data_IF_681021389635
#
_entry.id   IF_681021389635
#
_cell.length_a   1.000
_cell.length_b   1.000
_cell.length_c   1.000
_cell.angle_alpha   90.00
_cell.angle_beta   90.00
_cell.angle_gamma   90.00
#
_symmetry.space_group_name_H-M   'P 1'
#
loop_
_entity.id
_entity.type
_entity.pdbx_description
1 polymer ?
#
# COMPACT_ATOMS: atom_id res chain seq x y z
N UNK A 1 2.68 -6.93 3.62
CA UNK A 1 2.14 -6.24 4.68
C UNK A 1 2.24 -5.26 5.09
N UNK A 2 2.08 -4.52 5.72
CA UNK A 2 2.48 -3.21 5.82
C UNK A 2 2.51 -2.77 7.35
N UNK A 3 2.91 -3.40 8.03
CA UNK A 3 3.15 -3.40 9.60
C UNK A 3 3.78 -2.03 9.76
N UNK A 4 5.03 -1.60 9.08
CA UNK A 4 5.97 -0.34 9.02
C UNK A 4 5.08 0.72 8.53
N UNK A 5 3.92 0.63 6.94
CA UNK A 5 4.05 1.68 6.89
C UNK A 5 2.25 1.85 7.07
N UNK A 6 2.09 1.10 8.03
CA UNK A 6 0.70 1.29 8.79
C UNK A 6 0.42 2.65 10.38
N UNK A 7 1.90 2.41 10.96
CA UNK A 7 2.68 3.47 11.57
C UNK A 7 2.45 4.87 11.07
N UNK A 8 2.50 5.09 9.76
CA UNK A 8 2.61 6.27 9.07
C UNK A 8 1.51 6.60 8.43
N UNK A 9 0.56 5.48 7.88
CA UNK A 9 -0.71 5.81 6.84
C UNK A 9 -0.90 6.19 5.44
N UNK A 10 -0.96 5.77 4.59
CA UNK A 10 -0.95 5.89 3.15
C UNK A 10 -2.09 7.34 2.82
N UNK A 11 -2.15 8.08 2.23
CA UNK A 11 -2.71 9.17 1.93
C UNK A 11 -3.65 9.53 0.83
N UNK A 12 -3.10 8.15 -0.05
CA UNK A 12 -3.60 8.17 -1.28
C UNK A 12 -5.06 8.07 -1.73
N UNK A 13 -5.79 9.28 -2.37
CA UNK A 13 -7.09 9.55 -2.73
C UNK A 13 -8.09 9.66 -1.54
N UNK A 14 -7.15 9.83 -0.24
CA UNK A 14 -8.36 10.34 0.99
C UNK A 14 -8.28 12.01 1.21
N UNK A 15 -9.45 12.27 1.97
CA UNK A 15 -9.77 13.54 2.40
C UNK A 15 -9.30 13.83 4.13
N UNK A 16 -9.31 12.87 4.49
CA UNK A 16 -9.26 13.01 5.98
C UNK A 16 -7.89 12.34 6.40
N UNK A 17 -6.74 12.83 7.15
CA UNK A 17 -5.87 12.44 8.07
C UNK A 17 -6.17 11.16 8.77
N UNK A 18 -5.22 10.28 8.44
CA UNK A 18 -5.56 8.71 9.44
C UNK A 18 -5.40 9.13 10.88
N UNK A 19 -6.29 8.00 11.51
CA UNK A 19 -5.72 7.54 12.83
C UNK A 19 -4.63 7.11 13.22
N UNK A 20 -3.78 7.36 13.53
CA UNK A 20 -2.53 6.38 14.17
C UNK A 20 -3.05 5.29 15.14
N UNK A 21 -2.58 4.17 14.59
CA UNK A 21 -3.30 2.98 15.23
C UNK A 21 -1.72 1.97 16.35
N UNK A 22 -2.12 1.81 17.31
CA UNK A 22 -1.25 1.26 18.40
C UNK A 22 -0.73 0.17 18.04
N UNK A 23 0.68 -0.44 18.48
CA UNK A 23 1.46 -1.74 17.59
C UNK A 23 0.33 -2.85 17.54
N UNK A 24 -0.26 -2.96 19.04
CA UNK A 24 -0.95 -3.63 19.26
C UNK A 24 -2.40 -4.13 18.13
N UNK A 25 -2.66 -2.89 17.68
CA UNK A 25 -3.98 -3.08 17.03
C UNK A 25 -3.34 -3.24 15.37
N UNK A 26 -2.20 -3.06 15.35
CA UNK A 26 -1.59 -3.30 13.76
C UNK A 26 -1.21 -4.78 13.68
N UNK A 27 -0.74 -5.40 14.77
CA UNK A 27 -1.12 -7.06 15.15
C UNK A 27 -1.96 -7.54 14.90
N UNK A 28 -2.76 -7.18 15.51
CA UNK A 28 -4.33 -7.62 15.12
C UNK A 28 -5.08 -7.33 14.37
N UNK A 29 -5.28 -6.39 13.23
CA UNK A 29 -5.00 -6.08 12.16
C UNK A 29 -4.59 -7.12 11.26
N UNK A 30 -2.94 -7.22 11.42
CA UNK A 30 -2.09 -8.13 10.36
C UNK A 30 -2.86 -9.42 10.59
N UNK A 31 -3.00 -9.87 11.49
CA UNK A 31 -3.21 -11.34 11.65
C UNK A 31 -4.95 -11.81 10.96
N UNK A 32 -5.85 -10.49 11.22
CA UNK A 32 -7.22 -10.62 10.71
C UNK A 32 -6.90 -10.55 8.80
N UNK A 33 -5.92 -9.90 8.82
CA UNK A 33 -5.82 -10.06 7.05
C UNK A 33 -5.57 -11.67 6.46
N UNK A 34 -4.74 -11.81 7.32
CA UNK A 34 -3.84 -13.38 7.21
C UNK A 34 -4.79 -14.39 7.34
N UNK A 35 -5.43 -14.43 7.95
CA UNK A 35 -7.14 -15.34 7.94
C UNK A 35 -8.20 -14.94 7.07
N UNK A 36 -8.36 -13.96 6.82
CA UNK A 36 -8.96 -13.72 5.44
C UNK A 36 -8.57 -14.08 3.87
N UNK A 37 -7.13 -14.05 3.79
CA UNK A 37 -6.59 -14.52 2.13
C UNK A 37 -6.27 -16.37 2.74
N UNK A 38 -6.25 -16.36 3.70
CA UNK A 38 -6.11 -18.02 3.99
C UNK A 38 -6.98 -18.87 2.96
N UNK A 39 -8.31 -18.45 2.89
CA UNK A 39 -8.77 -19.37 1.88
C UNK A 39 -8.55 -19.48 0.52
N UNK A 40 -8.14 -18.29 0.18
CA UNK A 40 -7.61 -17.80 -1.39
C UNK A 40 -6.39 -18.14 -1.73
N UNK A 41 -5.39 -18.14 -0.81
CA UNK A 41 -3.84 -18.34 -1.14
C UNK A 41 -3.56 -19.78 0.17
N UNK A 42 -2.56 -20.57 -0.62
CA UNK A 42 -1.90 -21.21 0.18
C UNK A 42 -0.60 -20.93 0.76
N UNK A 43 -0.26 -20.64 1.86
CA UNK A 43 0.84 -20.30 2.76
C UNK A 43 1.68 -21.45 2.62
N UNK A 44 2.82 -21.52 2.90
CA UNK A 44 3.60 -22.78 2.88
C UNK A 44 5.43 -21.91 2.24
N UNK A 45 6.51 -23.33 2.36
CA UNK A 45 7.84 -23.46 1.75
C UNK A 45 7.67 -23.82 0.58
N UNK A 46 6.75 -24.33 -0.34
CA UNK A 46 6.20 -24.52 -1.45
C UNK A 46 7.12 -23.52 -2.32
N UNK A 47 7.40 -24.17 -3.84
CA UNK A 47 7.80 -23.06 -4.77
C UNK A 47 7.06 -22.05 -4.98
N UNK A 48 5.59 -22.25 -4.95
CA UNK A 48 4.68 -21.43 -5.39
C UNK A 48 3.91 -21.15 -3.96
N UNK A 49 4.18 -21.37 -3.25
CA UNK A 49 3.51 -21.03 -1.98
C UNK A 49 3.95 -19.56 -1.64
N UNK A 50 2.39 -18.88 -1.28
CA UNK A 50 2.27 -17.41 -1.00
C UNK A 50 3.06 -17.39 -0.02
N UNK A 51 3.99 -15.98 0.40
CA UNK A 51 4.86 -15.39 1.15
C UNK A 51 3.95 -14.35 1.45
N UNK A 52 3.82 -14.15 2.73
CA UNK A 52 3.22 -13.06 3.82
C UNK A 52 4.61 -12.23 4.39
N UNK A 53 4.65 -11.57 3.69
CA UNK A 53 6.13 -10.48 3.49
C UNK A 53 5.66 -9.35 4.70
N UNK A 54 6.29 -8.98 5.76
CA UNK A 54 5.79 -7.88 6.63
C UNK A 54 6.88 -6.22 6.13
N UNK A 55 6.53 -5.52 5.99
CA UNK A 55 7.63 -4.22 5.50
C UNK A 55 8.35 -3.95 6.76
N UNK A 56 7.47 -4.10 7.93
CA UNK A 56 8.53 -3.80 9.19
C UNK A 56 9.77 -4.49 9.37
N UNK A 57 9.48 -5.58 8.82
CA UNK A 57 11.03 -6.43 8.78
C UNK A 57 12.67 -5.42 8.49
N UNK A 58 12.39 -4.47 7.55
CA UNK A 58 13.44 -3.88 7.02
C UNK A 58 13.08 -2.08 7.15
N UNK A 59 11.72 -1.32 7.44
CA UNK A 59 11.22 -0.27 8.05
C UNK A 59 12.13 0.09 8.98
N UNK A 60 11.37 -1.00 10.17
CA UNK A 60 12.04 -0.84 11.47
C UNK A 60 13.39 -0.30 12.02
N UNK A 61 14.38 -0.80 10.78
CA UNK A 61 15.67 -1.13 11.55
C UNK A 61 16.54 0.23 10.34
N UNK A 62 15.42 0.81 9.79
CA UNK A 62 16.22 2.12 8.91
C UNK A 62 16.56 2.86 9.64
N UNK A 63 18.16 3.16 9.39
CA UNK A 63 18.81 4.42 9.78
C UNK A 63 18.03 5.55 9.05
N UNK A 64 17.21 6.78 9.34
CA UNK A 64 16.50 7.70 8.54
C UNK A 64 17.76 8.19 7.74
N UNK A 65 19.09 8.70 8.59
CA UNK A 65 20.39 9.63 7.11
C UNK A 65 21.18 8.87 6.34
N UNK A 66 20.91 7.03 6.66
CA UNK A 66 21.13 6.34 5.51
C UNK A 66 20.18 6.28 4.48
N UNK A 67 19.02 6.08 4.79
CA UNK A 67 17.65 6.08 4.06
C UNK A 67 17.66 7.41 3.21
N UNK A 68 17.65 8.76 4.20
CA UNK A 68 17.90 10.41 3.23
C UNK A 68 19.18 10.13 2.08
N UNK A 69 20.34 9.40 2.17
CA UNK A 69 21.08 9.77 1.30
C UNK A 69 21.48 8.62 0.70
N UNK A 70 21.04 7.51 0.57
CA UNK A 70 20.48 6.36 -0.58
C UNK A 70 19.57 6.24 -1.17
N UNK A 71 18.41 6.54 -0.69
CA UNK A 71 16.87 6.22 -1.16
C UNK A 71 16.20 7.98 -1.38
N UNK A 72 16.39 8.18 0.05
CA UNK A 72 15.89 9.98 -0.77
C UNK A 72 16.76 10.76 -1.67
N UNK A 73 17.93 10.65 -2.56
CA UNK A 73 18.51 11.25 -3.02
C UNK A 73 17.84 11.22 -4.61
N UNK A 74 17.16 10.19 -4.89
CA UNK A 74 16.04 9.61 -5.92
C UNK A 74 14.74 10.35 -6.13
N UNK A 75 14.93 10.62 -5.18
CA UNK A 75 13.18 11.60 -5.26
C UNK A 75 13.22 13.04 -5.48
N UNK A 76 12.64 13.65 -6.45
CA UNK A 76 12.03 15.28 -6.25
C UNK A 76 11.11 15.27 -5.65
N UNK A 77 11.11 16.33 -5.24
CA UNK A 77 9.96 16.68 -4.30
C UNK A 77 8.86 17.52 -5.21
N UNK A 78 9.38 18.32 -6.48
CA UNK A 78 8.61 19.13 -7.46
C UNK A 78 7.69 17.47 -8.30
N UNK A 79 8.95 16.64 -8.62
CA UNK A 79 8.22 15.62 -9.39
C UNK A 79 6.50 14.59 -8.66
N UNK A 80 6.98 14.34 -7.15
CA UNK A 80 5.88 13.98 -6.27
C UNK A 80 4.80 14.80 -6.41
N UNK A 81 5.30 16.08 -6.39
CA UNK A 81 3.33 17.19 -6.00
C UNK A 81 2.84 16.84 -7.58
N UNK A 82 3.77 16.74 -8.57
CA UNK A 82 2.70 16.31 -10.24
C UNK A 82 2.17 15.38 -10.20
N UNK A 83 1.88 14.30 -9.28
CA UNK A 83 1.71 13.11 -9.68
C UNK A 83 -0.44 13.62 -9.05
N UNK A 84 -1.31 12.88 -10.00
CA UNK A 84 -2.68 13.48 -9.56
C UNK A 84 -2.97 13.42 -8.34
N UNK A 85 -2.70 12.49 -7.52
CA UNK A 85 -3.10 12.10 -6.35
C UNK A 85 -2.90 12.71 -5.41
N UNK A 86 -1.65 13.63 -5.59
CA UNK A 86 -1.28 14.33 -4.67
C UNK A 86 -1.66 16.43 -4.74
N UNK A 87 -1.49 15.99 -6.30
CA UNK A 87 -2.07 17.90 -6.85
C UNK A 87 -3.13 18.38 -6.78
N UNK A 88 -4.27 17.08 -6.79
CA UNK A 88 -5.84 17.56 -6.21
C UNK A 88 -6.01 17.74 -4.69
N UNK A 89 -5.31 17.00 -4.12
CA UNK A 89 -5.36 17.65 -2.30
C UNK A 89 -4.89 18.58 -2.55
N UNK A 90 -3.87 19.57 -3.16
CA UNK A 90 -2.99 20.77 -3.08
C UNK A 90 -4.19 21.52 -3.94
N UNK A 91 -4.34 21.45 -4.51
CA UNK A 91 -5.31 22.35 -5.69
C UNK A 91 -7.06 22.24 -4.59
N UNK A 92 -7.25 21.56 -3.39
CA UNK A 92 -8.38 22.00 -2.74
C UNK A 92 -8.05 22.61 -1.38
N UNK A 93 -6.80 22.70 -0.99
CA UNK A 93 -5.99 23.47 -0.18
C UNK A 93 -6.20 22.58 1.20
N UNK A 94 -6.11 21.13 0.77
CA UNK A 94 -5.75 19.88 1.80
C UNK A 94 -4.41 19.97 2.19
N UNK A 95 -3.93 20.26 3.23
CA UNK A 95 -1.72 20.09 3.91
C UNK A 95 -2.13 18.17 3.34
N UNK A 96 -1.04 18.27 3.01
CA UNK A 96 0.08 16.84 3.02
C UNK A 96 1.24 16.73 4.00
N UNK A 97 0.97 16.16 4.83
CA UNK A 97 1.94 16.28 6.09
C UNK A 97 3.22 15.52 5.97
N UNK A 98 4.10 15.73 6.53
CA UNK A 98 5.21 15.29 6.08
C UNK A 98 5.26 13.71 6.03
N UNK A 99 4.45 12.71 6.90
CA UNK A 99 4.18 11.76 7.16
C UNK A 99 3.91 11.29 5.75
N UNK A 100 2.58 11.84 5.23
CA UNK A 100 2.00 11.24 3.69
C UNK A 100 2.54 11.36 2.39
N UNK A 101 3.93 12.42 2.72
CA UNK A 101 4.54 12.87 1.83
C UNK A 101 5.72 11.66 1.68
N UNK A 102 6.28 10.97 2.77
CA UNK A 102 7.27 9.98 2.99
C UNK A 102 6.57 8.86 2.39
N UNK A 103 5.20 8.12 2.59
CA UNK A 103 5.04 7.31 2.02
C UNK A 103 4.80 6.66 1.04
N UNK A 104 5.21 7.37 0.13
CA UNK A 104 5.41 7.16 -1.09
C UNK A 104 6.85 6.68 -1.48
N UNK A 105 7.82 7.18 -0.77
CA UNK A 105 9.13 6.91 -0.61
C UNK A 105 9.65 5.37 0.05
N UNK A 106 8.50 5.01 0.96
CA UNK A 106 8.75 3.82 1.62
C UNK A 106 8.05 2.96 0.86
N UNK A 107 6.93 3.76 -0.20
CA UNK A 107 6.11 1.86 -0.60
C UNK A 107 7.03 1.62 -2.09
N UNK A 108 7.44 2.78 -2.26
CA UNK A 108 9.29 2.55 -3.51
C UNK A 108 10.12 1.86 -2.71
N UNK A 109 10.40 1.97 -1.84
CA UNK A 109 11.81 1.16 -1.15
C UNK A 109 11.39 -0.24 -1.09
N UNK A 110 10.10 -0.27 -0.35
CA UNK A 110 9.26 -1.46 -0.22
C UNK A 110 9.33 -2.60 -1.58
N UNK A 111 9.30 -2.05 -2.56
CA UNK A 111 9.39 -2.68 -3.96
C UNK A 111 11.17 -3.30 -3.93
N UNK A 112 11.77 -2.37 -4.01
CA UNK A 112 13.23 -2.68 -3.91
C UNK A 112 13.74 -3.70 -3.00
N UNK A 113 12.74 -3.51 -1.94
CA UNK A 113 13.95 -4.76 -0.90
C UNK A 113 12.80 -6.17 -1.07
N UNK A 114 11.94 -6.07 -1.82
CA UNK A 114 11.02 -7.24 -2.40
C UNK A 114 12.02 -8.17 -3.64
N UNK A 115 12.39 -7.05 -4.36
CA UNK A 115 13.39 -7.35 -5.15
C UNK A 115 14.72 -8.09 -4.98
N UNK A 116 15.41 -7.27 -3.75
CA UNK A 116 16.59 -7.86 -3.96
C UNK A 116 16.50 -8.89 -2.85
N UNK A 117 15.52 -9.42 -1.76
CA UNK A 117 15.04 -10.20 -0.88
C UNK A 117 15.12 -11.56 -1.85
N UNK A 118 13.77 -11.44 -2.44
CA UNK A 118 12.78 -12.65 -2.89
C UNK A 118 12.50 -12.39 -4.44
N UNK A 119 13.37 -11.72 -5.51
CA UNK A 119 13.56 -11.38 -6.78
C UNK A 119 12.31 -10.90 -7.35
N UNK A 120 11.35 -10.64 -6.32
CA UNK A 120 9.90 -9.70 -6.76
C UNK A 120 10.32 -8.89 -7.88
N UNK A 121 9.59 -9.13 -9.28
CA UNK A 121 9.70 -8.49 -10.34
C UNK A 121 8.35 -7.47 -10.84
N UNK A 122 7.16 -7.93 -10.19
CA UNK A 122 5.72 -7.37 -10.46
C UNK A 122 5.09 -7.01 -9.50
N UNK A 123 4.39 -5.54 -9.48
CA UNK A 123 3.67 -5.01 -8.17
C UNK A 123 2.25 -4.85 -8.77
N UNK A 124 1.37 -5.62 -7.86
CA UNK A 124 -0.10 -5.48 -8.53
C UNK A 124 -0.34 -4.27 -7.84
N UNK A 125 -1.86 -3.44 -8.20
CA UNK A 125 -2.54 -3.17 -7.29
C UNK A 125 -3.77 -1.76 -7.18
N UNK A 126 -4.70 -1.78 -7.28
CA UNK A 126 -6.04 -0.69 -7.54
C UNK A 126 -5.04 0.39 -8.36
N UNK A 127 -5.68 0.98 -9.27
CA UNK A 127 -5.79 2.19 -10.51
C UNK A 127 -5.14 3.67 -9.57
N UNK A 128 -5.16 3.39 -8.27
CA UNK A 128 -5.19 4.54 -7.21
C UNK A 128 -3.49 4.53 -6.50
N UNK A 129 -3.10 3.29 -7.18
CA UNK A 129 -1.83 2.74 -6.14
C UNK A 129 -0.44 2.90 -7.57
N UNK A 130 -1.18 3.27 -8.97
CA UNK A 130 -0.37 3.78 -9.76
C UNK A 130 1.23 4.84 -9.58
N UNK A 131 0.48 5.59 -9.24
CA UNK A 131 1.91 6.44 -8.97
C UNK A 131 3.28 5.74 -8.03
N UNK A 132 2.33 5.04 -6.68
CA UNK A 132 3.08 5.06 -6.14
C UNK A 132 4.37 3.35 -6.80
N UNK A 133 3.27 2.91 -7.26
CA UNK A 133 4.37 1.37 -8.21
C UNK A 133 5.11 2.32 -8.94
N UNK A 134 5.20 3.30 -9.71
CA UNK A 134 5.86 3.51 -10.59
C UNK A 134 7.07 4.06 -10.07
N UNK A 135 6.74 4.54 -8.88
CA UNK A 135 8.48 5.27 -7.95
C UNK A 135 9.15 4.03 -7.47
N UNK A 136 8.82 3.00 -7.16
CA UNK A 136 9.32 1.97 -6.78
C UNK A 136 9.98 1.28 -8.53
N UNK A 137 9.43 1.24 -9.61
CA UNK A 137 10.24 0.98 -10.80
C UNK A 137 10.94 2.03 -10.89
N UNK A 138 10.78 3.05 -10.85
CA UNK A 138 11.78 4.09 -10.90
C UNK A 138 13.02 3.94 -10.35
N UNK A 139 12.55 3.42 -8.57
CA UNK A 139 13.93 3.18 -7.72
C UNK A 139 14.93 2.67 -7.74
N UNK A 140 13.86 0.77 -8.39
CA UNK A 140 14.76 -0.36 -8.46
C UNK A 140 15.25 0.12 -9.50
N UNK A 141 15.21 0.44 -11.01
CA UNK A 141 16.01 0.73 -12.18
C UNK A 141 17.44 1.69 -11.87
N UNK A 142 17.40 2.55 -10.63
CA UNK A 142 18.39 3.72 -10.80
C UNK A 142 18.91 3.19 -8.88
N UNK A 143 18.75 2.15 -8.72
CA UNK A 143 19.93 1.44 -7.58
C UNK A 143 20.21 0.28 -7.46
N UNK A 144 19.12 -0.71 -8.59
CA UNK A 144 19.75 -2.01 -8.81
C UNK A 144 19.72 -2.17 -10.01
N UNK A 145 19.57 -1.70 -10.75
CA UNK A 145 19.84 -1.64 -12.19
C UNK A 145 18.60 -2.47 -12.64
N UNK A 146 17.65 -2.95 -11.77
CA UNK A 146 16.38 -3.56 -12.10
C UNK A 146 15.35 -3.55 -13.21
N UNK A 147 14.60 -4.40 -13.48
CA UNK A 147 13.41 -4.00 -14.75
C UNK A 147 12.65 -4.96 -13.74
N UNK A 148 11.97 -4.12 -13.46
CA UNK A 148 10.49 -3.94 -12.39
C UNK A 148 9.34 -3.66 -13.63
N UNK A 149 8.01 -4.23 -13.42
CA UNK A 149 7.06 -4.32 -13.52
C UNK A 149 5.58 -3.75 -13.05
N UNK A 150 5.01 -3.17 -13.04
CA UNK A 150 3.32 -2.56 -12.57
C UNK A 150 2.38 -2.87 -13.57
N UNK A 151 1.17 -3.59 -12.77
CA UNK A 151 -0.39 -3.92 -13.45
C UNK A 151 -1.62 -3.63 -12.44
N UNK A 152 -2.35 -2.55 -12.81
CA UNK A 152 -3.21 -2.13 -11.97
C UNK A 152 -4.61 -2.26 -12.49
N UNK A 153 -5.59 -2.90 -11.81
CA UNK A 153 -6.86 -2.83 -11.64
C UNK A 153 -7.52 -1.53 -11.62
N UNK A 154 -8.64 -1.65 -12.77
CA UNK A 154 -9.69 -0.65 -12.62
C UNK A 154 -10.43 -0.98 -11.23
N UNK A 155 -10.82 0.46 -10.82
CA UNK A 155 -11.65 0.88 -9.28
C UNK A 155 -13.04 0.78 -9.84
N UNK A 156 -13.50 -0.47 -9.06
CA UNK A 156 -14.62 -0.80 -8.92
C UNK A 156 -15.79 -0.30 -9.32
N UNK A 157 -16.50 0.11 -10.01
CA UNK A 157 -17.60 1.02 -10.20
C UNK A 157 -19.31 0.53 -9.97
N UNK A 158 -20.45 0.81 -9.49
CA UNK A 158 -21.67 0.04 -9.57
C UNK A 158 -22.11 0.81 -10.71
N UNK A 159 -23.06 0.02 -11.62
CA UNK A 159 -23.83 1.12 -12.88
C UNK A 159 -24.37 2.36 -11.93
N UNK A 160 -24.30 2.84 -11.50
CA UNK A 160 -24.93 4.20 -11.34
C UNK A 160 -23.34 5.14 -10.90
N UNK A 161 -22.27 4.40 -10.89
CA UNK A 161 -20.77 5.15 -10.83
C UNK A 161 -20.73 5.56 -9.29
N UNK A 162 -21.22 4.76 -8.72
CA UNK A 162 -20.51 4.73 -7.34
C UNK A 162 -19.19 4.13 -6.88
N UNK A 163 -18.11 4.06 -6.17
CA UNK A 163 -17.14 3.19 -5.68
C UNK A 163 -17.97 2.09 -4.73
N UNK A 164 -17.84 0.96 -5.76
CA UNK A 164 -17.92 -0.42 -4.81
C UNK A 164 -17.63 -0.73 -3.52
N UNK A 165 -18.67 -1.30 -2.58
CA UNK A 165 -18.35 -0.95 -1.70
C UNK A 165 -18.08 -0.18 -0.26
N UNK A 166 -18.67 1.52 -0.71
CA UNK A 166 -19.38 2.61 -0.21
C UNK A 166 -21.05 2.40 -0.88
N UNK A 167 -21.69 1.18 0.32
CA UNK A 167 -23.13 0.77 0.33
C UNK A 167 -23.30 1.84 1.35
N UNK A 168 -24.82 2.40 1.11
CA UNK A 168 -25.28 3.56 2.28
C UNK A 168 -25.48 2.88 4.25
N UNK A 169 -24.95 1.49 4.10
CA UNK A 169 -24.57 0.62 4.95
C UNK A 169 -23.30 0.49 5.68
N UNK A 170 -22.59 1.08 5.10
CA UNK A 170 -20.70 0.92 5.22
C UNK A 170 -20.25 0.42 4.06
N UNK A 171 -18.97 -0.63 4.63
CA UNK A 171 -18.06 -1.41 3.71
C UNK A 171 -18.96 -2.87 4.13
N UNK A 172 -18.30 -3.65 2.87
CA UNK A 172 -18.60 -4.97 2.93
C UNK A 172 -17.82 -6.23 3.20
N UNK A 173 -17.38 -6.20 4.77
CA UNK A 173 -16.31 -7.19 5.23
C UNK A 173 -16.57 -8.73 4.77
N UNK A 174 -15.27 -9.04 4.80
CA UNK A 174 -14.54 -10.37 4.68
C UNK A 174 -15.21 -11.64 5.83
N UNK A 175 -15.01 -10.75 6.98
CA UNK A 175 -14.74 -11.61 8.02
C UNK A 175 -16.24 -11.75 8.73
N UNK A 176 -17.02 -13.04 9.09
CA UNK A 176 -18.00 -13.12 9.51
C UNK A 176 -18.19 -12.83 11.13
N UNK A 177 -17.61 -12.57 11.47
CA UNK A 177 -18.18 -11.42 12.91
C UNK A 177 -18.45 -9.98 12.42
N UNK A 178 -17.84 -9.56 11.52
CA UNK A 178 -17.98 -8.18 11.18
C UNK A 178 -19.25 -7.97 10.64
N UNK A 179 -19.37 -8.51 9.23
CA UNK A 179 -20.58 -8.74 8.13
C UNK A 179 -21.04 -10.24 8.19
N UNK A 180 -22.27 -10.79 7.98
CA UNK A 180 -22.92 -12.31 8.45
C UNK A 180 -22.77 -12.68 6.95
N UNK A 181 -22.32 -13.98 7.15
CA UNK A 181 -22.58 -14.61 5.19
C UNK A 181 -23.80 -14.67 5.15
N UNK A 182 -24.83 -14.38 5.44
CA UNK A 182 -26.31 -14.27 4.94
C UNK A 182 -26.48 -12.49 4.71
N UNK A 183 -25.72 -11.65 5.38
CA UNK A 183 -25.61 -10.03 4.61
C UNK A 183 -25.10 -10.31 3.58
N UNK A 184 -23.81 -10.68 3.49
CA UNK A 184 -22.75 -10.73 2.54
C UNK A 184 -23.25 -11.28 0.77
N UNK A 185 -24.52 -12.31 0.93
CA UNK A 185 -25.15 -13.50 0.32
C UNK A 185 -26.17 -11.97 -0.04
N UNK A 186 -26.66 -11.55 0.35
CA UNK A 186 -27.80 -10.38 0.28
C UNK A 186 -27.27 -9.42 -0.79
N UNK A 187 -25.74 -8.76 -0.35
CA UNK A 187 -24.94 -7.89 -1.41
C UNK A 187 -24.62 -7.96 -2.73
#
# INVERSE_FOLDING_TARGET
MGGGTSMIGDPSFKDEARKLLTPQDIEDNLAGIRRNFMPYLKFGSGPNDAIMVNNADWLMEINYVNFLRDVGRHFSVNRMLAFDSVKLRLDREQSLSFLEFNYMILQAYDFVELYKRLGCRLQMGGSDQWGNIINGIDLGRRTEDAQLYALTTPLLTTSSGAKMGKSASGAVWLDAEMLSPYEFWQY
#
